data_IF_063202437046
#
_entry.id   IF_063202437046
#
_cell.length_a   1.000
_cell.length_b   1.000
_cell.length_c   1.000
_cell.angle_alpha   90.00
_cell.angle_beta   90.00
_cell.angle_gamma   90.00
#
_symmetry.space_group_name_H-M   'P 1'
#
loop_
_entity.id
_entity.type
_entity.pdbx_description
1 polymer ?
#
# COMPACT_ATOMS: atom_id res chain seq x y z
N UNK A 1 20.15 2.60 -26.69
CA UNK A 1 20.03 1.34 -26.49
C UNK A 1 19.02 0.89 -25.79
N UNK A 2 19.13 1.89 -24.49
CA UNK A 2 17.73 1.67 -23.44
C UNK A 2 17.45 1.99 -23.75
N UNK A 3 16.94 3.62 -24.01
CA UNK A 3 15.87 4.22 -23.88
C UNK A 3 15.03 3.70 -25.12
N UNK A 4 16.13 3.00 -25.91
CA UNK A 4 14.72 2.22 -27.40
C UNK A 4 14.21 1.39 -27.28
N UNK A 5 14.83 0.70 -25.98
CA UNK A 5 13.92 -0.42 -25.32
C UNK A 5 12.60 -0.24 -24.78
N UNK A 6 12.26 0.84 -24.24
CA UNK A 6 11.46 1.27 -23.47
C UNK A 6 10.69 1.83 -23.88
N UNK A 7 9.16 1.16 -24.52
CA UNK A 7 8.24 1.63 -24.98
C UNK A 7 6.96 2.42 -24.09
N UNK A 8 6.78 3.52 -25.12
CA UNK A 8 6.02 4.57 -24.82
C UNK A 8 4.38 3.81 -23.82
N UNK A 9 4.25 3.85 -22.35
CA UNK A 9 3.43 3.26 -22.05
C UNK A 9 3.42 2.04 -21.24
N UNK A 10 4.70 1.49 -21.29
CA UNK A 10 5.37 0.33 -20.76
C UNK A 10 5.42 0.67 -19.07
N UNK A 11 4.83 -0.21 -18.59
CA UNK A 11 4.91 -0.61 -16.81
C UNK A 11 6.84 -0.28 -16.35
N UNK A 12 7.04 0.58 -15.65
CA UNK A 12 8.67 1.01 -15.00
C UNK A 12 8.91 -0.37 -14.71
N UNK A 13 8.10 -1.27 -13.68
CA UNK A 13 8.10 -2.50 -13.28
C UNK A 13 8.53 -3.74 -14.31
N UNK A 14 7.72 -3.54 -14.92
CA UNK A 14 7.56 -4.12 -16.22
C UNK A 14 8.57 -4.48 -17.01
N UNK A 15 9.11 -3.59 -17.44
CA UNK A 15 10.63 -2.99 -18.14
C UNK A 15 11.27 -3.53 -17.36
N UNK A 16 12.03 -3.18 -16.47
CA UNK A 16 13.22 -3.55 -15.62
C UNK A 16 13.20 -5.22 -15.43
N UNK A 17 11.80 -6.27 -14.93
CA UNK A 17 11.89 -6.93 -14.51
C UNK A 17 12.31 -7.50 -15.99
N UNK A 18 12.79 -7.63 -17.03
CA UNK A 18 12.79 -8.51 -18.32
C UNK A 18 13.97 -8.97 -17.92
N UNK A 19 14.27 -10.19 -18.64
CA UNK A 19 15.65 -10.83 -18.09
C UNK A 19 16.82 -10.49 -19.04
N UNK A 20 16.12 -10.24 -20.56
CA UNK A 20 16.91 -9.28 -21.52
C UNK A 20 18.11 -8.22 -20.98
N UNK A 21 17.29 -7.58 -19.98
CA UNK A 21 17.83 -5.77 -19.49
C UNK A 21 18.58 -6.02 -18.72
N UNK A 22 18.23 -7.12 -17.60
CA UNK A 22 19.35 -7.49 -16.78
C UNK A 22 20.26 -8.21 -17.06
N UNK A 23 20.45 -8.98 -18.01
CA UNK A 23 21.46 -9.34 -18.74
C UNK A 23 22.40 -8.01 -19.50
N UNK A 24 22.06 -7.67 -20.07
CA UNK A 24 22.66 -6.82 -21.12
C UNK A 24 23.37 -5.54 -20.56
N UNK A 25 22.35 -5.34 -19.16
CA UNK A 25 23.02 -3.81 -17.69
C UNK A 25 22.74 -4.56 -16.48
N UNK A 26 23.90 -5.19 -15.91
CA UNK A 26 23.69 -6.37 -14.52
C UNK A 26 24.16 -5.30 -13.57
N UNK A 27 24.47 -4.35 -13.90
CA UNK A 27 25.15 -2.76 -12.77
C UNK A 27 24.41 -2.32 -12.48
N UNK A 28 23.62 -1.85 -13.72
CA UNK A 28 22.69 -0.80 -13.84
C UNK A 28 20.98 -1.82 -13.12
N UNK A 29 20.61 -2.83 -13.70
CA UNK A 29 19.79 -3.51 -12.65
C UNK A 29 19.88 -3.64 -11.16
N UNK A 30 21.27 -4.29 -10.87
CA UNK A 30 21.63 -3.98 -9.20
C UNK A 30 21.13 -3.09 -8.62
N UNK A 31 21.18 -1.75 -8.89
CA UNK A 31 20.70 -0.70 -8.71
C UNK A 31 19.25 -0.69 -8.41
N UNK A 32 18.71 -0.52 -9.41
CA UNK A 32 17.29 -0.52 -9.77
C UNK A 32 16.15 -1.28 -9.15
N UNK A 33 16.97 -2.61 -9.35
CA UNK A 33 16.26 -3.67 -8.48
C UNK A 33 16.15 -3.53 -6.54
N UNK A 34 17.21 -2.36 -6.23
CA UNK A 34 17.49 -1.98 -5.15
C UNK A 34 16.02 -0.65 -4.80
N UNK A 35 16.31 -0.25 -5.53
CA UNK A 35 15.25 1.09 -5.73
C UNK A 35 13.55 0.58 -5.82
N UNK A 36 13.38 0.00 -6.91
CA UNK A 36 12.10 -0.56 -7.00
C UNK A 36 11.75 -1.50 -6.00
N UNK A 37 12.43 -2.23 -5.23
CA UNK A 37 11.97 -2.83 -3.95
C UNK A 37 11.98 -1.66 -2.26
N UNK A 38 13.00 -1.21 -2.39
CA UNK A 38 12.79 0.14 -1.74
C UNK A 38 11.55 1.03 -1.76
N UNK A 39 11.08 1.11 -2.86
CA UNK A 39 10.02 2.63 -3.22
C UNK A 39 8.93 2.32 -2.60
N UNK A 40 8.07 1.04 -2.90
CA UNK A 40 6.78 0.22 -2.65
C UNK A 40 6.61 0.09 -0.92
N UNK A 41 8.33 0.03 -0.40
CA UNK A 41 8.04 -0.47 0.92
C UNK A 41 8.56 0.73 1.93
N UNK A 42 9.14 1.99 1.50
CA UNK A 42 9.24 2.92 1.86
C UNK A 42 8.01 3.97 1.80
N UNK A 43 7.41 4.15 0.97
CA UNK A 43 6.68 4.43 0.76
C UNK A 43 4.69 3.91 1.06
N UNK A 44 4.90 2.58 1.07
CA UNK A 44 3.62 1.55 2.39
C UNK A 44 3.93 2.00 3.59
N UNK A 45 5.32 2.18 4.38
CA UNK A 45 5.70 2.42 5.64
C UNK A 45 4.74 3.87 5.71
N UNK A 46 5.13 4.77 4.66
CA UNK A 46 5.05 6.24 5.35
C UNK A 46 3.42 6.61 4.97
N UNK A 47 2.77 5.85 4.15
CA UNK A 47 1.42 5.67 4.29
C UNK A 47 0.49 5.35 5.28
N UNK A 48 1.36 4.35 6.06
CA UNK A 48 0.93 3.62 7.33
C UNK A 48 1.08 4.05 8.24
N UNK A 49 2.37 5.00 8.55
CA UNK A 49 2.58 6.16 9.21
C UNK A 49 1.44 7.29 9.43
N UNK A 50 1.33 8.07 8.24
CA UNK A 50 0.29 8.94 8.13
C UNK A 50 -1.19 8.42 7.90
N UNK A 51 -1.14 7.43 7.94
CA UNK A 51 -2.43 6.99 8.20
C UNK A 51 -2.78 6.93 9.57
N UNK A 52 -2.12 6.36 9.99
CA UNK A 52 -1.92 6.11 11.93
C UNK A 52 -1.84 7.59 12.40
N UNK A 53 -0.97 8.33 11.52
CA UNK A 53 -0.96 9.87 12.71
C UNK A 53 -2.24 10.44 12.26
N UNK A 54 -3.31 10.73 10.84
CA UNK A 54 -3.94 11.12 10.96
C UNK A 54 -5.46 10.38 11.67
N UNK A 55 -5.24 9.47 12.09
CA UNK A 55 -6.05 8.46 12.38
C UNK A 55 -6.31 9.04 14.22
N UNK A 56 -4.95 9.17 14.82
CA UNK A 56 -4.76 9.77 16.09
C UNK A 56 -4.88 11.34 16.31
N UNK A 57 -4.96 12.27 15.97
CA UNK A 57 -4.84 13.79 14.81
C UNK A 57 -6.38 14.32 14.46
N UNK A 58 -6.55 13.22 13.72
CA UNK A 58 -8.32 13.97 13.19
C UNK A 58 -9.39 13.38 13.39
N UNK A 59 -9.44 11.79 13.62
CA UNK A 59 -10.24 11.33 14.05
C UNK A 59 -10.53 10.93 15.44
N UNK A 60 -11.48 11.92 16.35
CA UNK A 60 -11.49 12.19 17.77
C UNK A 60 -12.30 10.36 17.97
N UNK A 61 -11.56 9.73 18.66
CA UNK A 61 -11.52 8.88 19.60
C UNK A 61 -12.55 7.62 19.86
N UNK A 62 -12.62 6.62 18.49
CA UNK A 62 -13.32 5.37 18.47
C UNK A 62 -13.10 4.41 17.19
N UNK A 63 -11.81 4.62 16.95
CA UNK A 63 -10.83 3.50 16.21
C UNK A 63 -9.94 3.05 17.03
N UNK A 64 -9.78 2.22 16.81
CA UNK A 64 -9.10 0.90 17.84
C UNK A 64 -7.78 0.20 16.75
N UNK A 65 -6.95 0.79 16.29
CA UNK A 65 -5.66 0.64 15.48
C UNK A 65 -5.43 -0.57 15.33
N UNK A 66 -5.46 -1.48 16.51
CA UNK A 66 -4.52 -2.75 16.99
C UNK A 66 -5.60 -3.97 17.24
N UNK A 67 -6.60 -3.36 17.84
CA UNK A 67 -7.82 -4.77 18.43
C UNK A 67 -8.73 -4.77 17.13
N UNK A 68 -9.29 -3.63 16.51
CA UNK A 68 -10.54 -4.03 15.62
C UNK A 68 -10.27 -4.05 14.09
N UNK A 69 -8.91 -3.85 13.64
CA UNK A 69 -8.27 -3.90 12.48
C UNK A 69 -8.61 -2.72 11.25
N UNK A 70 -8.53 -1.72 11.90
CA UNK A 70 -9.36 -0.41 11.68
C UNK A 70 -8.25 -0.06 10.40
N UNK A 71 -6.70 -0.19 11.07
CA UNK A 71 -5.64 0.24 10.04
C UNK A 71 -5.51 -1.06 8.96
N UNK A 72 -5.70 -2.49 9.12
CA UNK A 72 -5.72 -3.27 7.75
C UNK A 72 -6.53 -2.68 6.65
N UNK A 73 -8.34 -2.46 7.28
CA UNK A 73 -9.33 -2.09 6.10
C UNK A 73 -8.87 -0.66 5.53
N UNK A 74 -8.08 0.32 6.30
CA UNK A 74 -7.59 1.76 5.52
C UNK A 74 -6.46 1.06 4.78
N UNK A 75 -5.18 0.19 4.81
CA UNK A 75 -4.21 0.03 4.21
C UNK A 75 -4.70 -0.80 2.75
N UNK A 76 -5.76 -1.31 2.78
CA UNK A 76 -6.30 -2.40 1.91
C UNK A 76 -7.47 -2.43 1.36
N UNK A 77 -7.53 -3.06 -0.01
CA UNK A 77 -9.13 -2.75 -0.67
C UNK A 77 -9.53 -3.82 -0.04
N UNK A 78 -9.53 -4.13 1.27
CA UNK A 78 -10.48 -5.12 2.20
C UNK A 78 -11.84 -4.39 2.58
N UNK A 79 -12.90 -4.43 1.42
CA UNK A 79 -14.33 -4.31 1.92
C UNK A 79 -14.57 -4.39 3.49
N UNK A 80 -15.37 -3.36 4.05
CA UNK A 80 -15.52 -4.39 5.74
C UNK A 80 -17.40 -4.84 5.33
N UNK A 81 -17.81 -5.52 6.46
CA UNK A 81 -18.92 -6.10 6.05
C UNK A 81 -19.78 -5.76 6.95
N UNK A 82 -20.04 -4.88 6.21
CA UNK A 82 -20.91 -3.77 7.44
C UNK A 82 -22.46 -4.53 7.49
N UNK A 83 -23.05 -5.27 6.78
CA UNK A 83 -24.16 -5.89 6.97
C UNK A 83 -23.95 -6.72 8.04
N UNK A 84 -22.90 -7.18 8.46
CA UNK A 84 -23.08 -8.29 10.00
C UNK A 84 -22.40 -7.35 10.73
N UNK A 85 -21.60 -6.29 11.14
CA UNK A 85 -21.65 -5.51 11.55
C UNK A 85 -22.90 -4.37 12.28
N UNK A 86 -23.73 -4.17 11.19
CA UNK A 86 -25.17 -4.05 11.65
C UNK A 86 -25.83 -4.51 12.35
N UNK A 87 -25.97 -5.66 12.07
CA UNK A 87 -26.51 -6.89 12.85
C UNK A 87 -26.17 -7.36 14.57
N UNK A 88 -24.74 -7.33 14.33
CA UNK A 88 -23.95 -7.49 15.85
C UNK A 88 -24.56 -5.91 16.48
N UNK A 89 -24.58 -5.28 16.08
CA UNK A 89 -24.91 -3.81 16.56
C UNK A 89 -26.37 -3.81 17.65
N UNK A 90 -26.05 -4.05 19.00
CA UNK A 90 -27.17 -3.59 19.74
C UNK A 90 -27.55 -2.38 19.56
N UNK A 91 -29.02 -1.87 19.60
CA UNK A 91 -29.32 -0.68 19.98
C UNK A 91 -29.61 -0.17 21.37
N UNK A 92 -28.93 0.62 21.92
CA UNK A 92 -28.91 0.78 23.14
C UNK A 92 -30.23 1.91 23.23
N UNK A 93 -30.87 1.40 23.88
CA UNK A 93 -32.41 2.26 24.46
C UNK A 93 -31.80 4.05 24.88
N UNK A 94 -32.30 4.74 24.45
CA UNK A 94 -32.10 5.98 24.87
C UNK A 94 -33.06 5.90 25.73
N UNK A 95 -32.93 6.89 27.10
CA UNK A 95 -33.59 7.13 28.36
C UNK A 95 -33.93 8.49 28.49
#
# INVERSE_FOLDING_TARGET
MLKASFKNGENLTEFWLQSTISRIYPGLWTVVQKLLIAFPSSYLVERGFSAITNLITKKRNRLDIVKRGDLRLHLTNIEPNVKKLALDHQAQPSH
#
